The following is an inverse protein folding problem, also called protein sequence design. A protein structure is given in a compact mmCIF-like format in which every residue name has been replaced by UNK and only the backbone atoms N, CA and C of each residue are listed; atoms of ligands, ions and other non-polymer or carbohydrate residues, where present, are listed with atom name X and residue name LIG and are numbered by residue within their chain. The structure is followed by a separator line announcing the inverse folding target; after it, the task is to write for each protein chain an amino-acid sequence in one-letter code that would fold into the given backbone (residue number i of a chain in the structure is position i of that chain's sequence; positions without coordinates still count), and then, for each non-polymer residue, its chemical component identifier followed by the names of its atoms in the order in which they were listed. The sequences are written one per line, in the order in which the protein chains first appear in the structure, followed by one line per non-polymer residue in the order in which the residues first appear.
data_IF_008512435999
#
_entry.id   IF_008512435999
#
_cell.length_a   1.000
_cell.length_b   1.000
_cell.length_c   1.000
_cell.angle_alpha   90.00
_cell.angle_beta   90.00
_cell.angle_gamma   90.00
#
_symmetry.space_group_name_H-M   'P 1'
#
loop_
_entity.id
_entity.type
_entity.pdbx_description
1 polymer ?
#
# COMPACT_ATOMS: atom_id res chain seq x y z
N UNK A 1 12.16 -8.88 2.11
CA UNK A 1 11.15 -7.92 3.28
C UNK A 1 11.56 -6.28 3.54
N UNK A 2 12.86 -5.96 4.19
CA UNK A 2 12.61 -4.86 5.30
C UNK A 2 13.42 -3.69 3.90
N UNK A 3 14.39 -3.76 2.94
CA UNK A 3 14.71 -3.18 2.29
C UNK A 3 13.14 -2.89 1.29
N UNK A 4 13.00 -3.75 0.70
CA UNK A 4 11.67 -3.68 -0.10
C UNK A 4 10.71 -2.63 0.50
N UNK A 5 10.09 -3.03 1.66
CA UNK A 5 9.40 -2.42 2.68
C UNK A 5 9.88 -0.93 2.50
N UNK A 6 11.35 -0.37 3.22
CA UNK A 6 12.04 0.99 3.11
C UNK A 6 11.52 1.66 2.03
N UNK A 7 11.76 0.86 0.56
CA UNK A 7 11.75 1.26 -0.79
C UNK A 7 10.06 1.70 -0.95
N UNK A 8 8.97 0.75 -0.80
CA UNK A 8 7.33 0.81 -0.99
C UNK A 8 7.17 2.63 -0.14
N UNK A 9 7.60 2.28 0.82
CA UNK A 9 6.93 3.60 2.05
C UNK A 9 8.18 4.92 1.70
N UNK A 10 9.04 4.81 1.25
CA UNK A 10 10.17 5.96 0.59
C UNK A 10 8.88 6.42 -0.47
N UNK A 11 8.48 5.63 -1.60
CA UNK A 11 7.52 6.13 -2.48
C UNK A 11 6.21 6.55 -2.23
N UNK A 12 5.78 6.16 -1.56
CA UNK A 12 4.90 6.65 -0.29
C UNK A 12 4.66 7.95 0.22
N UNK A 13 5.83 8.36 1.13
CA UNK A 13 6.87 9.45 1.41
C UNK A 13 6.91 10.53 0.49
N UNK A 14 7.17 9.81 -0.68
CA UNK A 14 7.26 10.87 -1.84
C UNK A 14 6.42 11.27 -2.74
N UNK A 15 5.16 10.89 -2.97
CA UNK A 15 3.67 10.84 -3.35
C UNK A 15 3.00 11.92 -2.14
N UNK A 16 3.16 11.01 -1.22
CA UNK A 16 2.23 12.02 -0.17
C UNK A 16 2.59 13.52 -0.05
N UNK A 17 3.84 13.78 -0.11
CA UNK A 17 4.67 15.11 0.06
C UNK A 17 5.10 15.98 -1.11
N UNK A 18 4.59 15.24 -2.41
CA UNK A 18 4.34 16.00 -3.38
C UNK A 18 3.55 17.29 -3.61
N UNK A 19 3.54 18.34 -2.99
CA UNK A 19 2.59 19.10 -3.11
C UNK A 19 2.77 20.09 -4.53
N UNK A 20 3.47 19.98 -4.80
CA UNK A 20 3.56 20.88 -6.41
C UNK A 20 4.12 20.11 -7.76
N UNK A 21 3.44 19.15 -7.69
CA UNK A 21 3.18 18.08 -8.51
C UNK A 21 4.82 18.03 -9.88
N UNK A 22 5.98 18.06 -8.66
CA UNK A 22 7.07 18.02 -9.11
C UNK A 22 7.14 16.25 -9.95
N UNK A 23 7.63 16.44 -10.90
CA UNK A 23 7.80 15.08 -11.60
C UNK A 23 8.81 14.14 -11.25
N UNK A 24 9.98 15.13 -10.88
CA UNK A 24 11.42 13.75 -10.31
C UNK A 24 10.95 12.97 -9.00
N UNK A 25 10.07 13.70 -8.28
CA UNK A 25 9.95 12.76 -6.83
C UNK A 25 8.98 11.88 -7.37
N UNK A 26 8.06 11.74 -8.09
CA UNK A 26 7.24 10.79 -9.01
C UNK A 26 7.77 9.81 -9.34
N UNK A 27 8.73 10.08 -10.22
CA UNK A 27 9.70 8.92 -11.02
C UNK A 27 10.53 8.38 -10.11
N UNK A 28 11.10 9.03 -8.93
CA UNK A 28 11.91 8.21 -8.15
C UNK A 28 10.54 7.14 -7.13
N UNK A 29 9.84 7.79 -6.69
CA UNK A 29 8.64 6.95 -6.52
C UNK A 29 8.18 5.59 -7.08
N UNK A 30 8.17 6.17 -8.52
CA UNK A 30 8.19 4.95 -9.51
C UNK A 30 9.03 3.91 -9.64
N UNK A 31 9.86 4.32 -9.54
CA UNK A 31 11.28 3.62 -9.17
C UNK A 31 11.66 2.85 -8.03
N UNK A 32 11.26 3.84 -7.13
CA UNK A 32 11.17 2.78 -5.68
C UNK A 32 10.34 1.31 -6.09
N UNK A 33 9.17 1.60 -6.10
CA UNK A 33 7.96 1.07 -6.12
C UNK A 33 8.55 -0.63 -7.23
N UNK A 34 9.46 -0.29 -8.76
CA UNK A 34 9.82 -1.24 -9.32
C UNK A 34 10.84 -1.96 -8.62
N UNK A 35 11.76 -1.57 -8.21
CA UNK A 35 12.93 -2.20 -7.57
C UNK A 35 12.22 -2.62 -5.86
N UNK A 36 11.22 -1.85 -5.08
CA UNK A 36 11.02 -2.80 -4.17
C UNK A 36 10.03 -4.68 -4.80
N UNK A 37 9.74 -4.36 -5.98
CA UNK A 37 9.19 -5.64 -6.45
C UNK A 37 10.39 -6.59 -6.96
N UNK A 38 11.47 -6.02 -7.25
CA UNK A 38 12.84 -6.72 -7.68
C UNK A 38 13.18 -7.15 -6.42
N UNK A 39 13.23 -6.93 -5.38
CA UNK A 39 13.72 -7.34 -4.30
C UNK A 39 12.63 -8.27 -3.75
N UNK A 40 11.30 -8.12 -3.71
CA UNK A 40 10.34 -9.21 -3.47
C UNK A 40 9.20 -9.01 -4.16
N UNK A 41 8.67 -10.06 -4.87
CA UNK A 41 7.30 -9.64 -5.50
C UNK A 41 6.33 -10.04 -4.85
N UNK A 42 5.88 -9.57 -3.91
CA UNK A 42 4.58 -9.07 -3.26
C UNK A 42 4.84 -7.89 -3.16
N UNK A 43 5.84 -7.03 -2.91
CA UNK A 43 5.22 -5.34 -3.43
C UNK A 43 5.35 -4.69 -4.54
N UNK A 44 4.67 -5.74 -5.18
CA UNK A 44 3.78 -5.62 -6.43
C UNK A 44 2.64 -4.44 -5.65
N UNK A 45 1.96 -4.70 -4.53
CA UNK A 45 1.16 -3.66 -3.73
C UNK A 45 1.45 -2.30 -3.55
N UNK A 46 2.66 -2.49 -3.59
CA UNK A 46 3.23 -0.72 -3.51
C UNK A 46 2.77 0.00 -4.47
N UNK A 47 3.19 -0.64 -6.18
CA UNK A 47 3.03 -0.14 -7.01
C UNK A 47 1.37 0.04 -7.35
N UNK A 48 0.39 -0.62 -7.03
CA UNK A 48 -0.94 -0.63 -7.01
C UNK A 48 -1.47 0.28 -6.07
N UNK A 49 -1.32 0.28 -5.14
CA UNK A 49 -1.27 1.45 -3.57
C UNK A 49 -1.50 2.63 -4.33
N UNK A 50 0.16 3.07 -4.54
CA UNK A 50 0.60 4.50 -5.21
C UNK A 50 -0.60 4.81 -6.63
N UNK A 51 -0.89 3.72 -7.44
CA UNK A 51 -2.06 4.22 -8.36
C UNK A 51 -3.23 4.47 -7.82
N UNK A 52 -4.19 3.78 -6.56
CA UNK A 52 -4.84 4.05 -5.95
C UNK A 52 -4.98 5.55 -5.48
N UNK A 53 -3.29 6.24 -4.98
CA UNK A 53 -3.80 7.50 -3.99
C UNK A 53 -3.27 8.45 -5.49
N UNK A 54 -2.89 7.77 -6.77
CA UNK A 54 -2.99 9.02 -7.59
C UNK A 54 -4.69 9.19 -8.19
N UNK A 55 -5.26 8.27 -8.08
CA UNK A 55 -6.62 8.50 -8.50
C UNK A 55 -7.37 9.24 -7.08
N UNK A 56 -7.03 8.57 -5.62
CA UNK A 56 -7.70 9.40 -4.61
C UNK A 56 -7.24 10.89 -4.89
N UNK A 57 -5.85 11.36 -5.01
CA UNK A 57 -5.76 12.59 -5.47
C UNK A 57 -6.06 13.57 -6.59
N UNK A 58 -6.34 12.87 -7.48
CA UNK A 58 -6.52 13.81 -8.84
C UNK A 58 -7.92 12.99 -9.41
N UNK A 59 -8.35 12.00 -8.83
CA UNK A 59 -9.79 11.68 -9.57
C UNK A 59 -9.51 11.01 -10.83
N UNK A 60 -10.01 11.57 -11.61
CA UNK A 60 -10.59 10.38 -13.20
C UNK A 60 -9.44 11.71 -13.91
N UNK A 61 -9.03 12.42 -13.17
CA UNK A 61 -8.22 13.53 -14.56
C UNK A 61 -6.94 13.18 -13.94
N UNK A 62 -6.59 12.34 -13.45
CA UNK A 62 -5.18 11.49 -12.95
C UNK A 62 -4.18 11.70 -14.21
N UNK A 63 -4.54 10.41 -15.15
CA UNK A 63 -3.67 10.28 -16.98
C UNK A 63 -3.59 11.45 -17.19
N UNK A 64 -4.10 12.68 -16.76
CA UNK A 64 -3.78 13.87 -17.23
C UNK A 64 -2.37 14.68 -16.64
N UNK A 65 -1.99 13.97 -15.35
CA UNK A 65 -1.15 14.73 -14.48
C UNK A 65 0.30 14.67 -14.79
N UNK A 66 1.37 15.46 -14.97
CA UNK A 66 2.56 14.93 -15.39
C UNK A 66 3.28 14.34 -14.16
N UNK A 67 2.95 14.47 -13.02
CA UNK A 67 3.62 13.39 -11.81
C UNK A 67 3.06 12.36 -11.95
N UNK A 68 1.87 11.85 -12.39
CA UNK A 68 1.44 10.77 -12.62
C UNK A 68 2.07 10.19 -13.53
N UNK A 69 2.61 10.74 -14.85
CA UNK A 69 3.67 10.45 -15.90
C UNK A 69 4.71 9.75 -15.65
N UNK A 70 5.33 10.88 -14.36
CA UNK A 70 6.56 10.79 -13.70
C UNK A 70 6.67 9.66 -12.98
N UNK A 71 5.66 9.02 -12.07
CA UNK A 71 5.71 7.90 -11.82
C UNK A 71 5.91 6.39 -12.76
N UNK A 72 4.83 6.75 -14.01
CA UNK A 72 4.95 5.24 -14.88
C UNK A 72 6.26 5.45 -15.55
N UNK A 73 6.99 6.55 -15.57
CA UNK A 73 8.54 6.59 -16.26
C UNK A 73 9.43 6.08 -15.58
N UNK A 74 9.38 6.46 -13.89
CA UNK A 74 10.02 5.35 -12.73
C UNK A 74 9.71 4.35 -12.75
N UNK A 75 8.90 3.65 -13.04
CA UNK A 75 8.05 2.32 -12.75
C UNK A 75 9.13 1.63 -14.27
N UNK A 76 8.62 2.42 -15.61
CA UNK A 76 9.32 1.47 -16.79
C UNK A 76 10.89 1.64 -16.66
N UNK A 77 11.65 2.82 -15.83
CA UNK A 77 13.06 2.41 -15.47
C UNK A 77 13.52 1.30 -14.94
N UNK A 78 12.78 1.14 -14.02
CA UNK A 78 12.75 0.07 -13.39
C UNK A 78 12.67 -1.34 -13.76
N UNK A 79 11.57 -1.32 -14.97
CA UNK A 79 11.12 -2.60 -15.74
C UNK A 79 12.25 -2.94 -16.29
N UNK A 80 12.47 -2.13 -16.82
CA UNK A 80 14.28 -2.20 -18.23
C UNK A 80 15.38 -2.64 -17.43
N UNK A 81 15.75 -2.24 -16.24
CA UNK A 81 16.89 -2.47 -15.60
C UNK A 81 16.17 -4.31 -15.08
N UNK A 82 15.03 -4.42 -14.66
CA UNK A 82 14.76 -5.88 -14.20
C UNK A 82 14.55 -7.01 -15.47
N UNK A 83 14.32 -6.05 -16.63
CA UNK A 83 14.24 -6.85 -17.90
C UNK A 83 15.95 -7.51 -18.32
N UNK A 84 16.68 -6.20 -18.08
CA UNK A 84 18.13 -6.40 -18.56
C UNK A 84 18.57 -7.24 -17.47
N UNK A 85 18.66 -6.97 -16.62
CA UNK A 85 19.65 -8.29 -15.43
C UNK A 85 18.59 -9.54 -15.19
N UNK A 86 17.26 -9.91 -15.36
CA UNK A 86 16.79 -11.42 -14.98
C UNK A 86 16.44 -12.07 -16.76
N UNK A 87 15.97 -11.20 -17.25
CA UNK A 87 14.93 -12.03 -18.68
C UNK A 87 15.61 -12.07 -19.51
N UNK A 88 16.39 -11.02 -19.95
CA UNK A 88 17.38 -10.73 -21.42
C UNK A 88 18.71 -11.57 -21.73
N UNK A 89 19.39 -12.02 -20.47
CA UNK A 89 20.25 -12.86 -20.65
C UNK A 89 20.22 -14.56 -20.67
N UNK A 90 19.25 -14.56 -20.40
CA UNK A 90 18.72 -16.16 -20.66
C UNK A 90 17.09 -16.25 -20.75
N UNK A 91 15.95 -15.40 -21.74
CA UNK A 91 14.59 -15.56 -21.52
C UNK A 91 14.50 -17.27 -21.46
N UNK A 92 14.44 -18.42 -21.81
CA UNK A 92 14.09 -19.52 -21.91
C UNK A 92 14.16 -20.34 -20.32
N UNK A 93 15.45 -19.84 -19.87
CA UNK A 93 16.20 -20.27 -18.20
C UNK A 93 14.65 -19.69 -17.57
N UNK A 94 14.56 -18.12 -17.47
CA UNK A 94 14.15 -17.60 -16.83
C UNK A 94 12.33 -17.70 -16.42
N UNK A 95 11.93 -18.25 -17.94
CA UNK A 95 10.25 -18.83 -18.25
C UNK A 95 10.13 -20.35 -17.01
N UNK A 96 11.37 -20.99 -17.24
CA UNK A 96 11.22 -22.06 -17.03
C UNK A 96 11.45 -22.10 -15.48
N UNK A 97 12.06 -21.55 -14.78
CA UNK A 97 12.27 -21.14 -13.59
C UNK A 97 10.75 -20.77 -13.27
N UNK A 98 9.99 -19.60 -13.68
CA UNK A 98 9.02 -18.88 -13.36
C UNK A 98 7.99 -19.94 -13.09
N UNK A 99 7.64 -20.90 -14.09
CA UNK A 99 7.04 -21.82 -13.88
C UNK A 99 6.63 -23.17 -13.02
N UNK A 100 8.32 -22.88 -12.77
CA UNK A 100 8.49 -23.86 -11.42
C UNK A 100 8.13 -23.29 -10.01
N UNK A 101 8.74 -21.89 -10.34
CA UNK A 101 8.34 -21.20 -8.64
C UNK A 101 7.14 -20.71 -8.42
N UNK A 102 6.29 -20.41 -9.62
CA UNK A 102 4.88 -19.77 -9.59
C UNK A 102 3.81 -20.91 -10.25
N UNK A 103 4.00 -21.90 -9.38
CA UNK A 103 3.01 -23.09 -9.79
C UNK A 103 1.77 -22.72 -9.28
N UNK A 104 0.57 -23.60 -9.29
CA UNK A 104 -0.47 -23.14 -9.09
C UNK A 104 -0.78 -22.65 -7.54
N UNK A 105 0.17 -22.73 -6.88
CA UNK A 105 0.08 -22.35 -5.45
C UNK A 105 0.44 -21.15 -5.36
N UNK A 106 1.28 -20.13 -6.35
CA UNK A 106 1.03 -18.94 -5.89
C UNK A 106 0.57 -17.77 -6.55
N UNK A 107 -0.89 -18.40 -7.53
CA UNK A 107 -1.60 -17.53 -8.99
C UNK A 107 -2.36 -16.63 -7.68
N UNK A 108 -2.14 -15.34 -7.89
CA UNK A 108 -2.56 -13.86 -7.05
C UNK A 108 -4.32 -14.46 -7.19
N UNK A 109 -5.12 -14.05 -6.28
CA UNK A 109 -6.32 -14.53 -5.92
C UNK A 109 -7.13 -14.25 -6.68
N UNK A 110 -7.03 -12.76 -7.27
CA UNK A 110 -7.46 -12.26 -8.33
C UNK A 110 -7.61 -12.44 -9.82
N UNK A 111 -6.63 -13.65 -10.79
CA UNK A 111 -6.30 -13.80 -11.43
C UNK A 111 -7.02 -15.50 -11.47
N UNK A 112 -7.57 -15.61 -10.37
CA UNK A 112 -8.08 -16.94 -10.66
C UNK A 112 -9.38 -17.28 -10.93
N UNK A 113 -10.11 -16.14 -10.81
CA UNK A 113 -11.54 -16.02 -11.27
C UNK A 113 -12.40 -16.29 -10.21
N UNK A 114 -11.49 -17.30 -8.70
CA UNK A 114 -12.71 -17.90 -8.32
C UNK A 114 -13.03 -17.06 -7.35
N UNK A 115 -14.61 -17.10 -7.06
CA UNK A 115 -14.90 -16.14 -5.30
C UNK A 115 -14.35 -17.09 -4.56
N UNK A 116 -14.31 -18.07 -4.34
CA UNK A 116 -14.57 -18.75 -3.10
C UNK A 116 -12.97 -18.77 -2.43
N UNK A 117 -11.89 -18.87 -3.49
CA UNK A 117 -10.37 -18.69 -3.45
C UNK A 117 -9.92 -16.73 -2.67
N UNK A 118 -11.15 -15.76 -3.49
CA UNK A 118 -10.82 -14.59 -3.23
C UNK A 118 -11.56 -14.90 -1.49
N UNK A 119 -12.45 -15.12 -1.66
CA UNK A 119 -13.41 -14.85 0.04
C UNK A 119 -12.33 -15.86 0.86
N UNK A 120 -12.03 -17.11 0.94
CA UNK A 120 -10.75 -17.38 1.59
C UNK A 120 -9.72 -16.56 1.81
N UNK A 121 -9.28 -15.38 1.04
CA UNK A 121 -8.20 -14.69 1.59
C UNK A 121 -8.17 -13.61 1.92
N UNK A 122 -9.81 -13.34 2.30
CA UNK A 122 -9.95 -12.48 2.89
C UNK A 122 -10.23 -12.87 4.24
N UNK A 123 -10.58 -14.25 4.23
CA UNK A 123 -11.11 -14.33 6.34
C UNK A 123 -9.17 -15.00 6.44
N UNK A 124 -8.44 -15.20 5.84
CA UNK A 124 -6.81 -15.83 6.27
C UNK A 124 -6.32 -14.14 6.49
N UNK A 125 -6.41 -13.41 5.69
CA UNK A 125 -6.07 -11.71 6.37
C UNK A 125 -6.78 -11.60 7.30
N UNK A 126 -8.14 -11.24 7.50
CA UNK A 126 -8.62 -11.43 9.36
C UNK A 126 -8.23 -12.08 9.81
N UNK A 127 -7.91 -13.32 9.96
CA UNK A 127 -7.19 -14.19 11.06
C UNK A 127 -5.74 -13.69 11.20
N UNK A 128 -5.03 -13.14 10.06
CA UNK A 128 -3.80 -13.00 10.64
C UNK A 128 -3.81 -11.56 11.59
N UNK A 129 -4.80 -10.67 10.76
CA UNK A 129 -5.03 -9.37 11.33
C UNK A 129 -5.53 -9.08 12.60
N UNK A 130 -6.18 -10.60 13.21
CA UNK A 130 -6.83 -10.78 14.95
C UNK A 130 -5.69 -11.09 15.60
N UNK A 131 -4.57 -11.76 14.79
CA UNK A 131 -3.39 -12.30 15.59
C UNK A 131 -2.42 -10.85 15.60
N UNK A 132 -2.75 -9.68 15.24
CA UNK A 132 -1.45 -8.60 15.63
C UNK A 132 -2.35 -7.90 16.69
N UNK A 133 -1.15 -7.28 17.05
CA UNK A 133 -1.08 -6.11 18.62
C UNK A 133 -2.61 -5.50 18.40
N UNK A 134 -3.25 -5.82 19.40
CA UNK A 134 -4.82 -5.39 20.14
C UNK A 134 -4.77 -3.39 19.69
N UNK A 135 -3.81 -2.95 19.65
CA UNK A 135 -3.89 -1.47 19.27
C UNK A 135 -3.67 -1.25 17.81
N UNK A 136 -3.99 -2.30 16.65
CA UNK A 136 -3.87 -1.95 15.38
C UNK A 136 -5.07 -1.71 14.99
N UNK A 137 -5.76 -2.59 15.97
CA UNK A 137 -7.42 -2.79 15.82
C UNK A 137 -8.21 -1.55 16.59
N UNK A 138 -7.87 -1.38 17.48
CA UNK A 138 -8.33 -0.01 17.88
C UNK A 138 -7.72 1.26 17.09
N UNK A 139 -6.40 1.53 16.46
CA UNK A 139 -5.99 2.52 15.35
C UNK A 139 -7.10 2.20 14.01
N UNK A 140 -7.82 1.35 13.53
CA UNK A 140 -8.40 1.12 12.96
C UNK A 140 -9.89 1.53 12.65
N UNK A 141 -10.30 1.20 13.97
CA UNK A 141 -11.83 1.55 14.09
C UNK A 141 -11.56 3.35 14.42
N UNK A 142 -10.88 3.84 15.22
CA UNK A 142 -10.70 5.27 15.90
C UNK A 142 -10.16 5.85 14.42
N UNK A 143 -9.63 5.36 13.42
CA UNK A 143 -9.30 6.01 11.88
C UNK A 143 -10.79 5.77 11.44
N UNK A 144 -11.25 5.29 11.26
CA UNK A 144 -13.00 5.02 10.90
C UNK A 144 -13.91 5.99 11.58
N UNK A 145 -13.74 5.83 12.58
CA UNK A 145 -14.63 7.40 13.23
C UNK A 145 -14.02 8.22 12.64
N UNK A 146 -12.64 8.90 12.51
CA UNK A 146 -11.89 10.04 12.68
C UNK A 146 -12.34 10.57 11.00
N UNK A 147 -12.30 9.47 10.01
CA UNK A 147 -12.86 9.63 8.60
C UNK A 147 -13.82 10.92 9.10
N UNK A 148 -14.86 10.98 9.61
CA UNK A 148 -16.23 12.01 9.26
C UNK A 148 -15.81 13.59 10.45
N UNK A 149 -14.56 13.45 10.86
CA UNK A 149 -13.65 14.65 11.71
C UNK A 149 -12.89 15.08 10.74
N UNK A 150 -12.92 14.83 9.35
CA UNK A 150 -12.08 15.83 8.11
C UNK A 150 -10.53 15.83 8.07
N UNK A 151 -9.32 15.89 8.78
CA UNK A 151 -8.21 16.26 8.25
C UNK A 151 -7.52 15.31 6.40
N UNK A 152 -7.53 16.07 6.20
CA UNK A 152 -7.01 15.55 4.59
C UNK A 152 -6.36 14.60 4.87
N UNK A 153 -5.48 14.82 5.65
CA UNK A 153 -4.04 13.88 5.93
C UNK A 153 -4.37 12.38 6.75
N UNK A 154 -5.62 12.38 7.21
CA UNK A 154 -5.83 10.98 7.93
C UNK A 154 -6.86 9.91 6.95
N UNK A 155 -7.70 10.66 5.88
CA UNK A 155 -8.20 9.79 4.86
C UNK A 155 -7.01 9.60 4.14
N UNK A 156 -5.58 10.24 3.89
CA UNK A 156 -4.60 9.72 2.88
C UNK A 156 -4.54 8.36 3.51
N UNK A 157 -4.26 8.15 4.91
CA UNK A 157 -3.74 6.80 5.47
C UNK A 157 -4.50 5.96 5.72
N UNK A 158 -5.79 6.57 5.11
CA UNK A 158 -6.71 5.58 5.64
C UNK A 158 -7.03 4.84 4.13
N UNK A 159 -6.82 5.36 3.04
CA UNK A 159 -6.96 4.84 1.68
C UNK A 159 -5.96 4.38 1.39
N UNK A 160 -4.50 4.95 2.05
CA UNK A 160 -3.35 3.93 2.09
C UNK A 160 -3.16 2.67 2.09
N UNK A 161 -3.85 2.73 4.13
CA UNK A 161 -4.18 0.90 4.34
C UNK A 161 -4.77 -0.04 3.56
N UNK A 162 -6.26 0.46 3.17
CA UNK A 162 -7.22 -0.02 2.72
C UNK A 162 -6.78 -0.42 1.66
N UNK A 163 -6.20 0.26 0.57
CA UNK A 163 -5.55 -0.40 -0.65
C UNK A 163 -4.25 -0.94 -0.77
N UNK A 164 -2.93 -1.02 0.67
CA UNK A 164 -2.45 -1.89 0.90
C UNK A 164 -3.01 -3.13 1.74
N UNK A 165 -3.90 -3.30 2.12
CA UNK A 165 -4.86 -4.42 2.76
C UNK A 165 -5.38 -5.36 1.43
N UNK A 166 -6.32 -4.27 0.55
CA UNK A 166 -7.23 -5.10 -0.51
C UNK A 166 -5.75 -5.71 -1.52
N UNK A 167 -4.33 -4.67 -1.79
CA UNK A 167 -4.03 -5.51 -2.51
C UNK A 167 -3.10 -6.60 -2.29
N UNK A 168 -2.78 -6.66 -0.84
CA UNK A 168 -2.21 -7.67 -0.43
C UNK A 168 -3.21 -9.18 -0.07
N UNK A 169 -4.35 -8.88 -0.48
CA UNK A 169 -5.73 -9.79 -0.54
C UNK A 169 -5.87 -10.46 -1.72
N UNK A 170 -5.52 -9.15 -2.43
CA UNK A 170 -6.27 -9.80 -4.07
C UNK A 170 -4.57 -10.42 -4.60
N UNK A 171 -3.77 -9.92 -4.36
CA UNK A 171 -2.44 -9.78 -5.23
C UNK A 171 -1.45 -10.87 -4.28
N UNK A 172 -1.71 -11.48 -2.78
CA UNK A 172 -0.97 -12.33 -2.45
C UNK A 172 -1.67 -13.62 -2.03
N UNK A 173 -1.34 -14.46 -2.51
CA UNK A 173 -1.99 -15.99 -2.04
C UNK A 173 -1.48 -16.17 -0.78
N UNK A 174 -0.45 -16.60 0.00
CA UNK A 174 0.36 -16.98 0.92
C UNK A 174 0.04 -16.25 2.24
N UNK A 175 -0.64 -16.29 3.37
CA UNK A 175 -1.01 -14.78 4.36
C UNK A 175 0.41 -15.20 5.55
N UNK A 176 1.63 -15.47 4.88
CA UNK A 176 2.18 -15.94 6.28
C UNK A 176 2.46 -14.22 7.43
N UNK A 177 2.77 -14.92 8.38
CA UNK A 177 3.07 -13.29 9.35
C UNK A 177 3.72 -13.26 9.48
N UNK A 178 5.10 -13.21 8.81
CA UNK A 178 6.56 -12.29 8.43
C UNK A 178 5.93 -11.37 7.18
N UNK A 179 5.32 -11.43 6.56
CA UNK A 179 4.48 -10.75 5.30
C UNK A 179 3.98 -9.50 6.08
N UNK A 180 3.34 -9.53 7.66
CA UNK A 180 2.54 -8.19 7.56
C UNK A 180 3.81 -7.28 7.91
N UNK A 181 5.41 -7.27 7.69
CA UNK A 181 6.16 -5.83 7.18
C UNK A 181 5.43 -5.15 6.44
N UNK A 182 4.97 -5.56 5.64
CA UNK A 182 4.81 -4.41 4.50
C UNK A 182 3.41 -3.87 4.71
N UNK A 183 2.79 -4.28 5.88
CA UNK A 183 1.39 -3.45 6.61
C UNK A 183 1.81 -2.98 7.45
N UNK A 184 2.39 -3.26 8.10
CA UNK A 184 2.89 -2.88 9.83
C UNK A 184 2.99 -0.95 9.98
N UNK A 185 3.90 -0.73 9.21
CA UNK A 185 3.97 0.80 9.47
C UNK A 185 3.21 1.57 8.61
N UNK A 186 2.00 1.24 7.83
CA UNK A 186 0.85 2.15 7.70
C UNK A 186 0.11 2.16 8.39
N UNK A 187 -0.15 1.27 9.36
CA UNK A 187 -0.72 0.80 10.13
C UNK A 187 -0.59 1.81 11.60
N UNK A 188 0.84 1.72 11.71
CA UNK A 188 1.81 2.10 12.68
C UNK A 188 1.26 3.85 12.38
N UNK A 189 1.47 4.33 11.20
CA UNK A 189 1.14 6.29 10.95
C UNK A 189 -0.05 6.24 11.13
N UNK A 190 -1.11 5.16 10.56
CA UNK A 190 -2.32 5.53 10.99
C UNK A 190 -3.10 5.29 12.26
N UNK A 191 -2.67 4.70 13.44
CA UNK A 191 -2.60 4.53 14.84
C UNK A 191 -1.36 6.12 15.91
N UNK A 192 -0.73 6.62 14.95
CA UNK A 192 0.18 7.74 15.34
C UNK A 192 -0.95 9.31 15.06
N UNK A 193 -1.44 8.95 13.81
CA UNK A 193 -2.29 9.78 13.49
C UNK A 193 -3.29 10.31 13.94
N UNK A 194 -3.90 9.04 14.58
CA UNK A 194 -5.31 8.83 15.24
C UNK A 194 -4.98 9.22 17.01
N UNK A 195 -3.25 8.76 16.77
CA UNK A 195 -3.33 9.50 18.72
C UNK A 195 -2.98 10.92 18.57
N UNK A 196 -2.07 11.56 17.87
CA UNK A 196 -2.17 12.61 17.66
C UNK A 196 -3.41 13.74 17.56
N UNK A 197 -4.59 13.17 16.94
CA UNK A 197 -5.90 14.04 16.99
C UNK A 197 -6.39 13.76 18.25
N UNK A 198 -6.65 12.26 18.93
CA UNK A 198 -7.26 12.53 19.94
C UNK A 198 -6.34 13.63 21.42
N UNK A 199 -4.86 13.56 20.96
CA UNK A 199 -3.95 14.67 22.02
C UNK A 199 -4.26 16.17 21.66
N UNK A 200 -4.70 16.08 20.38
CA UNK A 200 -4.94 17.64 20.22
C UNK A 200 -6.19 18.29 20.36
N UNK A 201 -7.61 16.87 20.45
CA UNK A 201 -8.28 17.42 21.34
C UNK A 201 -8.81 16.86 22.46
N UNK A 202 -7.95 17.54 23.89
CA UNK A 202 -8.36 17.64 24.90
C UNK A 202 -9.68 18.87 25.20
N UNK A 203 -10.20 18.83 25.91
CA UNK A 203 -11.30 19.86 26.38
C UNK A 203 -12.06 20.65 25.11
N UNK A 204 -13.00 19.90 24.27
CA UNK A 204 -14.39 19.93 24.08
C UNK A 204 -15.33 19.34 24.68
N UNK A 205 -15.11 18.65 26.14
CA UNK A 205 -15.93 19.01 27.38
C UNK A 205 -15.78 19.87 27.50
N UNK A 206 -17.15 20.93 26.79
CA UNK A 206 -17.63 21.57 27.22
C UNK A 206 -18.99 20.92 27.96
N UNK A 207 -18.58 20.02 28.89
CA UNK A 207 -19.32 20.15 29.90
C UNK A 207 -19.51 21.79 30.71
N UNK A 208 -20.49 22.69 29.36
CA UNK A 208 -20.83 23.60 30.03
C UNK A 208 -22.00 22.98 31.00
N UNK A 209 -22.40 22.70 31.95
CA UNK A 209 -22.63 23.26 33.14
C UNK A 209 -23.73 24.67 32.34
N UNK A 210 -24.89 23.78 31.12
CA UNK A 210 -26.20 24.20 31.11
C UNK A 210 -26.94 23.93 32.32
N UNK A 211 -26.61 24.30 33.77
CA UNK A 211 -27.49 24.85 34.32
C UNK A 211 -28.13 26.16 34.09
N UNK A 212 -29.03 25.95 33.33
CA UNK A 212 -30.21 27.36 33.97
C UNK A 212 -31.39 26.42 32.90
#
# INVERSE_FOLDING_TARGET
DIIATVLGYLGFALILSNKSEKVWQSTIAGLCAALAFEVHPYTAIFASTMVVLFIYKYKLDFFRKKDFWGFVAGGMIGGIIFLSLHVLPNPRTYFQLQQLMFSNTHIPPILTGNLAIISKAFIDMLIVISKLNPLVFIGILAGMKLIRSRPSYINQLVILNASLLLGFILLVRNHDAYYIIYYTPGLSLLLAAVLLEFLKSPTKSQFIYRTR
#
